data_IF_678030874081
#
_entry.id   IF_678030874081
#
_cell.length_a   1.000
_cell.length_b   1.000
_cell.length_c   1.000
_cell.angle_alpha   90.00
_cell.angle_beta   90.00
_cell.angle_gamma   90.00
#
_symmetry.space_group_name_H-M   'P 1'
#
loop_
_entity.id
_entity.type
_entity.pdbx_description
1 polymer ?
#
# COMPACT_ATOMS: atom_id res chain seq x y z
N UNK A 1 4.25 15.46 22.92
CA UNK A 1 3.33 14.98 21.62
C UNK A 1 3.46 13.95 21.20
N UNK A 2 3.00 12.31 21.37
CA UNK A 2 3.26 11.57 20.50
C UNK A 2 2.31 11.73 19.63
N UNK A 3 3.35 11.63 17.79
CA UNK A 3 3.26 12.16 16.66
C UNK A 3 1.99 11.35 15.90
N UNK A 4 0.40 11.23 15.91
CA UNK A 4 -0.11 10.15 15.24
C UNK A 4 -0.09 9.84 13.55
N UNK A 5 1.24 9.27 13.26
CA UNK A 5 1.44 8.63 12.62
C UNK A 5 1.05 7.17 11.80
N UNK A 6 0.10 7.52 10.87
CA UNK A 6 -0.06 6.08 9.76
C UNK A 6 0.82 5.69 8.65
N UNK A 7 1.09 4.59 8.90
CA UNK A 7 2.20 4.15 8.54
C UNK A 7 1.67 2.77 7.78
N UNK A 8 2.05 2.71 6.04
CA UNK A 8 1.53 1.96 5.34
C UNK A 8 3.22 0.90 4.45
N UNK A 9 3.02 0.45 4.95
CA UNK A 9 4.17 -0.17 3.66
C UNK A 9 3.80 -1.17 2.83
N UNK A 10 5.00 -1.36 1.56
CA UNK A 10 4.45 -2.35 0.87
C UNK A 10 6.04 -2.92 0.78
N UNK A 11 5.73 -4.72 0.68
CA UNK A 11 7.47 -5.03 0.11
C UNK A 11 6.89 -6.12 -1.16
N UNK A 12 7.80 -5.82 -2.25
CA UNK A 12 7.78 -6.95 -3.09
C UNK A 12 9.06 -8.32 -2.88
N UNK A 13 8.70 -9.72 -2.46
CA UNK A 13 10.04 -10.05 -2.08
C UNK A 13 10.15 -11.51 -3.80
N UNK A 14 11.46 -12.06 -3.99
CA UNK A 14 11.47 -12.85 -4.88
C UNK A 14 11.95 -14.34 -3.91
N UNK A 15 10.97 -15.44 -4.25
CA UNK A 15 11.34 -16.68 -3.79
C UNK A 15 10.90 -17.49 -4.61
N UNK A 16 11.17 -18.91 -4.62
CA UNK A 16 11.34 -19.54 -5.00
C UNK A 16 9.78 -20.24 -4.58
N UNK A 17 9.14 -20.93 -6.04
CA UNK A 17 7.55 -21.00 -6.22
C UNK A 17 6.91 -21.90 -5.59
N UNK A 18 7.43 -22.93 -4.69
CA UNK A 18 7.65 -24.35 -3.53
C UNK A 18 7.78 -23.35 -2.46
N UNK A 19 8.68 -22.24 -2.19
CA UNK A 19 8.70 -22.16 -0.43
C UNK A 19 7.58 -20.61 -0.61
N UNK A 20 7.14 -20.07 -1.52
CA UNK A 20 6.60 -18.88 -1.36
C UNK A 20 5.30 -19.03 -0.15
N UNK A 21 4.41 -20.19 -0.19
CA UNK A 21 2.96 -20.18 1.30
C UNK A 21 4.04 -20.45 2.50
N UNK A 22 5.39 -21.23 2.23
CA UNK A 22 5.96 -21.12 3.83
C UNK A 22 6.46 -19.44 4.37
N UNK A 23 6.61 -19.13 3.20
CA UNK A 23 7.58 -17.40 3.46
C UNK A 23 6.05 -16.39 3.92
N UNK A 24 4.83 -17.03 3.24
CA UNK A 24 3.76 -16.40 3.61
C UNK A 24 3.22 -16.52 5.42
N UNK A 25 3.61 -17.67 5.68
CA UNK A 25 3.06 -18.31 6.95
C UNK A 25 3.89 -17.28 7.71
N UNK A 26 5.41 -17.60 7.48
CA UNK A 26 6.40 -16.58 8.45
C UNK A 26 5.93 -15.60 8.58
N UNK A 27 5.39 -14.83 7.21
CA UNK A 27 5.27 -13.41 7.77
C UNK A 27 3.73 -13.14 8.89
N UNK A 28 2.88 -13.76 8.31
CA UNK A 28 2.07 -14.26 9.55
C UNK A 28 2.58 -13.99 10.99
N UNK A 29 3.25 -15.40 11.55
CA UNK A 29 3.75 -15.70 12.25
C UNK A 29 4.43 -14.65 12.87
N UNK A 30 5.40 -14.03 12.06
CA UNK A 30 5.94 -12.34 12.33
C UNK A 30 4.96 -11.48 13.00
N UNK A 31 4.02 -10.99 12.41
CA UNK A 31 3.18 -10.19 12.62
C UNK A 31 1.85 -10.21 13.84
N UNK A 32 1.68 -11.91 14.04
CA UNK A 32 0.92 -12.36 15.33
C UNK A 32 2.02 -12.10 16.75
N UNK A 33 3.36 -12.50 16.33
CA UNK A 33 4.05 -12.27 17.52
C UNK A 33 4.68 -10.93 17.63
N UNK A 34 4.36 -9.98 16.62
CA UNK A 34 4.32 -8.28 16.71
C UNK A 34 2.86 -7.73 17.64
N UNK A 35 1.81 -8.40 17.88
CA UNK A 35 0.49 -7.99 18.07
C UNK A 35 -0.31 -7.73 17.65
N UNK A 36 -0.49 -7.78 16.14
CA UNK A 36 -1.11 -7.53 14.80
C UNK A 36 -1.51 -9.01 14.16
N UNK A 37 -1.77 -8.77 13.09
CA UNK A 37 -2.44 -9.93 12.26
C UNK A 37 -2.59 -10.13 11.03
N UNK A 38 -3.16 -11.11 10.08
CA UNK A 38 -3.36 -11.17 9.03
C UNK A 38 -4.74 -10.29 8.90
N UNK A 39 -4.30 -9.55 7.15
CA UNK A 39 -6.46 -9.38 6.68
C UNK A 39 -6.55 -9.48 5.95
N UNK A 40 -5.50 -10.15 4.78
CA UNK A 40 -5.75 -10.72 3.89
C UNK A 40 -4.88 -11.46 3.43
N UNK A 41 -5.15 -12.74 2.39
CA UNK A 41 -3.85 -14.13 2.24
C UNK A 41 -4.62 -14.01 0.95
N UNK A 42 -3.22 -13.90 -0.17
CA UNK A 42 -3.68 -15.12 -1.69
C UNK A 42 -2.30 -15.62 -1.92
N UNK A 43 -2.42 -16.60 -2.89
CA UNK A 43 -1.14 -17.46 -2.93
C UNK A 43 -0.17 -16.48 -3.32
N UNK A 44 0.44 -15.45 -3.44
CA UNK A 44 1.41 -14.67 -3.89
C UNK A 44 1.31 -13.53 -2.54
N UNK A 45 0.28 -13.36 -2.21
CA UNK A 45 0.17 -11.78 -1.69
C UNK A 45 -0.40 -12.05 -0.09
N UNK A 46 0.34 -11.12 0.51
CA UNK A 46 0.05 -10.89 2.26
C UNK A 46 -0.25 -9.89 2.70
N UNK A 47 -1.54 -9.30 3.25
CA UNK A 47 -1.91 -8.48 3.97
C UNK A 47 -1.90 -8.41 5.53
N UNK A 48 -0.97 -7.30 6.22
CA UNK A 48 -0.74 -7.82 7.77
C UNK A 48 -1.55 -6.16 8.29
N UNK A 49 -1.28 -6.91 9.20
CA UNK A 49 -1.75 -5.25 9.94
C UNK A 49 -0.86 -5.57 11.28
N UNK A 50 -0.01 -4.69 12.05
CA UNK A 50 0.77 -4.64 12.95
C UNK A 50 -0.12 -3.15 14.15
N UNK A 51 1.02 -3.37 15.30
CA UNK A 51 0.33 -1.74 16.32
C UNK A 51 1.79 -1.07 15.85
N UNK A 52 1.00 0.72 15.35
CA UNK A 52 2.39 1.49 14.70
C UNK A 52 3.22 1.91 15.11
N UNK A 53 3.70 1.02 16.80
CA UNK A 53 5.02 1.25 17.51
C UNK A 53 6.04 0.44 17.20
N UNK A 54 5.17 -0.96 16.53
CA UNK A 54 6.36 -2.19 16.50
C UNK A 54 6.38 -2.15 14.68
N UNK A 55 5.90 -0.98 13.83
CA UNK A 55 5.92 -1.35 12.52
C UNK A 55 7.74 -1.33 12.08
N UNK A 56 7.90 -0.35 12.82
CA UNK A 56 9.35 -0.31 11.91
C UNK A 56 10.06 -2.00 11.88
N UNK A 57 9.97 -2.19 13.56
CA UNK A 57 10.82 -3.62 13.95
C UNK A 57 10.21 -4.87 12.93
N UNK A 58 8.79 -4.67 13.05
CA UNK A 58 7.94 -5.67 12.09
C UNK A 58 8.46 -5.44 10.70
N UNK A 59 9.03 -4.54 10.02
CA UNK A 59 9.00 -4.35 8.57
C UNK A 59 10.56 -4.84 8.56
N UNK A 60 11.74 -4.47 9.45
CA UNK A 60 12.84 -5.01 9.37
C UNK A 60 13.09 -6.26 9.43
N UNK A 61 12.34 -7.16 10.61
CA UNK A 61 12.03 -8.70 10.57
C UNK A 61 11.59 -9.42 9.46
N UNK A 62 10.88 -8.92 8.77
CA UNK A 62 10.24 -9.69 7.18
C UNK A 62 11.29 -8.94 6.10
N UNK A 63 11.93 -8.16 6.13
CA UNK A 63 12.99 -7.86 5.36
C UNK A 63 14.33 -8.96 5.32
N UNK A 64 14.22 -9.79 6.55
CA UNK A 64 15.04 -11.12 6.46
C UNK A 64 14.46 -12.50 6.37
N UNK A 65 12.82 -12.37 5.95
CA UNK A 65 12.73 -13.73 5.99
C UNK A 65 12.74 -13.98 4.41
N UNK A 66 12.77 -13.02 3.58
CA UNK A 66 12.87 -13.32 1.99
C UNK A 66 13.92 -12.21 1.30
N UNK A 67 13.83 -12.56 0.11
CA UNK A 67 14.98 -11.50 -0.73
C UNK A 67 13.86 -10.83 -1.19
N UNK A 68 14.01 -9.20 -0.46
CA UNK A 68 12.94 -7.87 -0.97
C UNK A 68 13.95 -7.40 -2.00
N UNK A 69 13.03 -6.83 -2.85
CA UNK A 69 13.69 -6.74 -4.38
C UNK A 69 12.87 -4.99 -4.78
N UNK A 70 11.71 -4.38 -3.93
CA UNK A 70 11.44 -3.64 -3.31
C UNK A 70 10.73 -3.26 -2.37
N UNK A 71 10.91 -1.66 -1.74
CA UNK A 71 10.21 -1.25 -0.12
C UNK A 71 9.62 -0.08 -0.97
N UNK A 72 8.59 0.21 -0.12
CA UNK A 72 8.32 0.83 -0.21
C UNK A 72 7.15 1.49 1.09
N UNK A 73 7.42 2.55 1.54
CA UNK A 73 6.81 3.43 3.51
C UNK A 73 6.52 4.76 3.09
N UNK A 74 5.03 4.54 3.27
CA UNK A 74 4.04 5.81 3.11
C UNK A 74 4.11 5.67 4.53
N UNK A 75 4.65 7.43 5.34
CA UNK A 75 3.97 7.62 6.74
C UNK A 75 3.31 9.27 5.91
N UNK A 76 1.95 9.08 7.60
CA UNK A 76 1.06 10.48 7.21
C UNK A 76 0.37 11.00 8.00
N UNK A 77 1.05 12.20 8.75
CA UNK A 77 1.01 12.36 10.16
C UNK A 77 -0.61 12.82 9.79
N UNK A 78 -1.73 12.60 11.17
CA UNK A 78 -2.54 12.82 11.06
C UNK A 78 -2.72 13.54 12.50
N UNK A 79 -1.89 14.31 12.95
CA UNK A 79 -1.95 14.56 14.59
C UNK A 79 -2.66 16.35 14.33
N UNK A 80 -2.71 17.08 12.73
CA UNK A 80 -2.98 18.56 12.92
C UNK A 80 -4.95 18.10 12.87
N UNK A 81 -4.79 17.37 11.96
CA UNK A 81 -6.38 17.29 11.45
C UNK A 81 -7.29 16.47 12.79
N UNK A 82 -6.59 15.11 13.00
CA UNK A 82 -7.15 14.76 15.00
C UNK A 82 -7.58 16.01 15.73
N UNK A 83 -6.77 16.72 16.11
CA UNK A 83 -6.42 18.02 16.68
C UNK A 83 -7.73 19.02 16.44
N UNK A 84 -7.53 19.39 15.20
CA UNK A 84 -8.78 20.56 14.72
C UNK A 84 -10.15 19.71 14.57
N UNK A 85 -10.27 18.48 14.39
CA UNK A 85 -11.40 17.63 14.48
C UNK A 85 -11.72 17.41 16.09
N UNK A 86 -10.99 17.23 17.26
CA UNK A 86 -11.02 17.90 18.76
C UNK A 86 -11.98 18.85 19.05
N UNK A 87 -11.15 20.06 18.59
CA UNK A 87 -11.48 21.37 18.97
C UNK A 87 -13.12 22.27 18.25
N UNK A 88 -12.85 20.97 17.20
CA UNK A 88 -14.53 21.58 16.48
C UNK A 88 -15.52 20.62 16.84
N UNK A 89 -15.41 19.45 17.78
CA UNK A 89 -16.30 18.96 18.14
C UNK A 89 -16.78 19.56 19.55
N UNK A 90 -15.62 19.47 19.90
CA UNK A 90 -15.99 20.76 21.65
C UNK A 90 -16.99 21.59 21.57
N UNK A 91 -16.50 22.63 20.36
CA UNK A 91 -17.39 23.72 20.33
C UNK A 91 -18.71 23.46 19.81
N UNK A 92 -19.00 22.33 19.05
CA UNK A 92 -20.18 21.41 19.14
C UNK A 92 -20.93 21.39 20.17
N UNK A 93 -20.47 20.21 21.18
CA UNK A 93 -21.16 19.69 22.07
C UNK A 93 -21.37 20.90 22.88
N UNK A 94 -20.85 22.30 23.08
CA UNK A 94 -21.29 23.48 23.73
C UNK A 94 -22.11 24.27 22.76
N UNK A 95 -22.23 23.95 21.56
CA UNK A 95 -23.56 24.61 20.93
C UNK A 95 -24.76 23.87 21.03
N UNK A 96 -24.76 22.57 21.11
CA UNK A 96 -25.90 21.60 21.26
C UNK A 96 -26.37 21.91 23.12
N UNK A 97 -25.44 21.95 23.80
CA UNK A 97 -25.88 22.48 25.42
C UNK A 97 -26.73 23.83 25.27
N UNK A 98 -26.17 24.91 24.52
CA UNK A 98 -26.90 26.03 24.39
C UNK A 98 -28.35 26.13 23.85
N UNK A 99 -28.01 25.24 22.42
CA UNK A 99 -29.40 24.63 22.05
C UNK A 99 -30.61 24.48 23.06
N UNK A 100 -29.83 23.25 23.70
CA UNK A 100 -30.88 22.79 24.44
C UNK A 100 -31.39 23.15 25.85
N UNK A 101 -30.82 24.37 25.95
CA UNK A 101 -31.22 25.37 27.15
C UNK A 101 -32.05 25.97 26.38
N UNK A 102 -31.74 26.53 25.27
CA UNK A 102 -33.14 27.64 24.71
C UNK A 102 -34.18 26.28 24.15
N UNK A 103 -34.34 25.47 23.89
CA UNK A 103 -35.13 24.16 24.17
C UNK A 103 -36.43 24.62 24.95
N UNK A 104 -35.19 23.99 26.34
CA UNK A 104 -36.66 24.34 27.54
C UNK A 104 -36.93 25.76 27.78
N UNK A 105 -36.67 26.63 27.29
CA UNK A 105 -36.98 28.34 27.64
C UNK A 105 -37.91 28.48 26.35
N UNK A 106 -38.21 27.41 25.17
CA UNK A 106 -39.29 28.18 24.14
C UNK A 106 -40.25 27.85 24.64
N UNK A 107 -40.99 29.51 24.62
CA UNK A 107 -42.39 29.67 24.72
C UNK A 107 -43.37 29.38 23.76
N UNK A 108 -43.29 29.21 22.47
CA UNK A 108 -43.81 29.10 21.63
C UNK A 108 -43.72 27.73 20.73
N UNK A 109 -44.60 27.03 19.87
CA UNK A 109 -44.19 25.98 18.75
C UNK A 109 -43.02 26.16 17.81
N UNK A 110 -43.39 27.42 17.38
CA UNK A 110 -42.25 27.92 15.97
C UNK A 110 -41.08 27.59 16.55
N UNK A 111 -40.68 28.40 18.22
CA UNK A 111 -39.85 28.42 18.39
C UNK A 111 -38.73 27.02 18.77
N UNK A 112 -39.51 26.21 19.38
CA UNK A 112 -39.11 25.11 19.44
C UNK A 112 -38.78 24.04 18.42
N UNK A 113 -39.60 24.56 17.40
CA UNK A 113 -39.52 23.69 16.50
C UNK A 113 -38.10 24.16 15.58
N UNK A 114 -37.59 25.62 15.59
CA UNK A 114 -36.61 26.11 14.98
C UNK A 114 -35.64 25.61 16.11
N UNK A 115 -35.14 24.98 17.11
CA UNK A 115 -34.27 24.79 17.71
C UNK A 115 -34.44 23.43 17.65
N UNK A 116 -35.20 22.69 17.18
CA UNK A 116 -35.01 21.16 17.37
C UNK A 116 -34.30 20.56 16.11
N UNK A 117 -34.57 21.53 14.82
CA UNK A 117 -34.33 21.46 13.78
C UNK A 117 -32.60 21.90 13.75
N UNK A 118 -32.08 22.73 13.90
CA UNK A 118 -30.68 23.05 14.59
C UNK A 118 -29.80 22.03 15.65
N UNK A 119 -30.66 21.31 16.74
CA UNK A 119 -29.82 21.22 17.79
C UNK A 119 -30.06 19.43 16.81
N UNK A 120 -31.06 18.93 15.55
CA UNK A 120 -30.77 17.71 14.69
C UNK A 120 -29.41 17.89 14.20
N UNK A 121 -29.41 18.94 13.08
CA UNK A 121 -28.43 19.38 12.41
C UNK A 121 -27.24 19.33 13.15
N UNK A 122 -26.80 19.97 14.65
CA UNK A 122 -25.79 19.66 15.41
C UNK A 122 -25.59 18.31 15.66
N UNK A 123 -26.26 17.59 15.64
CA UNK A 123 -26.21 15.97 16.64
C UNK A 123 -25.56 15.21 15.29
N UNK A 124 -26.22 15.71 14.32
CA UNK A 124 -25.50 14.88 12.95
C UNK A 124 -24.03 15.20 12.49
N UNK A 125 -23.55 16.78 12.51
CA UNK A 125 -21.98 16.85 12.46
C UNK A 125 -21.35 16.45 13.85
N UNK A 126 -21.81 16.45 15.21
CA UNK A 126 -21.07 15.40 16.19
C UNK A 126 -20.78 14.36 15.68
N UNK A 127 -21.89 13.73 15.27
CA UNK A 127 -21.79 12.52 15.17
C UNK A 127 -20.68 11.69 13.95
N UNK A 128 -20.70 12.52 12.44
CA UNK A 128 -19.58 12.58 11.87
C UNK A 128 -18.42 12.89 12.45
N UNK A 129 -18.14 13.70 13.16
CA UNK A 129 -16.71 13.90 13.51
C UNK A 129 -16.48 13.03 14.43
N UNK A 130 -17.11 12.34 15.63
CA UNK A 130 -16.35 11.21 16.15
C UNK A 130 -16.41 10.42 15.20
N UNK A 131 -17.46 9.51 14.18
CA UNK A 131 -16.63 8.80 12.93
C UNK A 131 -15.67 8.67 12.35
N UNK A 132 -15.01 9.89 11.79
CA UNK A 132 -13.38 10.57 11.84
C UNK A 132 -12.37 10.31 12.92
N UNK A 133 -12.70 10.68 13.64
CA UNK A 133 -11.68 11.16 15.33
C UNK A 133 -11.80 9.13 15.46
N UNK A 134 -12.72 8.43 15.14
CA UNK A 134 -12.78 7.03 15.95
C UNK A 134 -11.93 6.63 14.41
N UNK A 135 -11.81 6.69 13.25
CA UNK A 135 -11.01 6.23 12.43
C UNK A 135 -9.69 6.30 12.24
N UNK A 136 -9.63 7.73 12.32
CA UNK A 136 -7.84 8.34 12.46
C UNK A 136 -7.51 7.15 13.62
N UNK A 137 -8.06 7.34 14.91
CA UNK A 137 -7.29 7.01 15.95
C UNK A 137 -7.02 5.14 15.77
N UNK A 138 -8.03 4.57 15.22
CA UNK A 138 -7.81 3.41 14.55
C UNK A 138 -6.46 3.16 13.44
N UNK A 139 -6.59 3.74 12.75
CA UNK A 139 -5.60 3.87 11.90
C UNK A 139 -4.42 4.54 12.09
N UNK A 140 -4.63 5.05 13.20
CA UNK A 140 -2.91 5.19 13.48
C UNK A 140 -2.48 4.25 14.32
N UNK A 141 -3.50 3.34 15.12
CA UNK A 141 -3.10 2.87 16.43
C UNK A 141 -2.08 2.03 15.63
N UNK A 142 -2.70 0.87 14.12
CA UNK A 142 -2.16 0.16 13.81
C UNK A 142 -1.72 0.56 12.33
N UNK A 143 -0.84 0.34 11.53
CA UNK A 143 -0.33 0.21 10.69
C UNK A 143 -0.24 -1.05 9.88
N UNK A 144 -0.99 -0.97 8.32
CA UNK A 144 -1.17 -1.64 6.96
C UNK A 144 0.42 -2.52 6.71
N UNK A 145 0.87 -3.97 6.46
CA UNK A 145 1.92 -3.96 5.29
C UNK A 145 1.86 -4.85 4.69
N UNK A 146 1.66 -4.61 3.34
CA UNK A 146 1.44 -5.55 2.04
C UNK A 146 3.04 -6.25 1.29
N UNK A 147 2.66 -7.29 1.14
CA UNK A 147 3.59 -8.03 0.69
C UNK A 147 3.18 -8.94 -0.22
N UNK A 148 4.13 -8.40 -1.61
CA UNK A 148 3.97 -9.39 -2.60
C UNK A 148 4.94 -9.97 -3.14
N UNK A 149 4.82 -11.48 -3.41
CA UNK A 149 5.79 -12.62 -3.44
C UNK A 149 5.77 -13.02 -4.74
N UNK A 150 7.04 -12.75 -5.53
CA UNK A 150 6.95 -13.39 -6.86
C UNK A 150 7.69 -14.29 -7.18
N UNK A 151 7.59 -15.47 -7.96
CA UNK A 151 8.56 -16.46 -7.76
C UNK A 151 9.89 -16.21 -8.92
N UNK A 152 10.53 -16.50 -7.89
CA UNK A 152 12.11 -16.59 -8.93
C UNK A 152 12.22 -17.52 -10.22
N UNK A 153 12.33 -15.98 -10.87
CA UNK A 153 12.95 -17.03 -12.50
C UNK A 153 13.45 -18.22 -12.46
N UNK A 154 13.00 -19.11 -13.13
CA UNK A 154 14.07 -20.21 -13.05
C UNK A 154 15.18 -19.65 -14.45
N UNK A 155 16.04 -19.44 -13.89
CA UNK A 155 17.28 -19.57 -14.37
C UNK A 155 17.13 -19.91 -15.69
N UNK A 156 16.57 -19.54 -16.85
CA UNK A 156 15.92 -20.22 -18.22
C UNK A 156 17.38 -20.60 -18.90
N UNK A 157 17.83 -21.98 -19.27
CA UNK A 157 18.87 -22.46 -19.63
C UNK A 157 19.68 -21.22 -20.70
N UNK A 158 20.37 -20.31 -20.19
CA UNK A 158 21.43 -20.06 -21.34
C UNK A 158 21.56 -20.48 -22.81
N UNK A 159 20.72 -20.36 -23.62
CA UNK A 159 21.01 -21.65 -25.36
C UNK A 159 22.28 -20.51 -25.35
N UNK A 160 23.44 -21.44 -24.89
CA UNK A 160 24.10 -20.93 -25.11
C UNK A 160 24.71 -21.29 -26.76
N UNK A 161 24.64 -20.35 -27.85
CA UNK A 161 24.45 -20.42 -28.87
C UNK A 161 25.77 -21.55 -29.27
N UNK A 162 24.67 -22.78 -29.31
CA UNK A 162 25.87 -24.04 -29.79
C UNK A 162 26.69 -23.54 -31.13
N UNK A 163 28.40 -23.21 -31.13
CA UNK A 163 28.57 -23.58 -32.15
C UNK A 163 28.88 -22.29 -33.03
N UNK A 164 30.05 -21.49 -33.77
CA UNK A 164 30.36 -20.96 -34.59
C UNK A 164 29.12 -21.19 -35.58
N UNK A 165 28.25 -20.68 -35.60
CA UNK A 165 27.21 -20.62 -36.78
C UNK A 165 27.36 -20.39 -37.88
N UNK A 166 27.67 -21.04 -38.56
CA UNK A 166 28.17 -20.88 -39.93
C UNK A 166 27.63 -19.84 -41.19
N UNK A 167 28.33 -18.90 -41.24
CA UNK A 167 27.30 -18.10 -41.86
C UNK A 167 26.66 -18.63 -43.63
N UNK A 168 25.20 -18.56 -42.61
CA UNK A 168 24.11 -19.10 -43.73
C UNK A 168 24.29 -17.95 -44.83
N UNK A 169 25.21 -18.68 -46.18
CA UNK A 169 25.28 -17.62 -47.34
C UNK A 169 23.90 -17.30 -47.58
N UNK A 170 23.44 -15.78 -47.33
CA UNK A 170 22.27 -15.61 -48.11
C UNK A 170 21.93 -15.51 -48.97
N UNK A 171 21.58 -16.52 -50.25
CA UNK A 171 21.52 -16.47 -51.69
C UNK A 171 20.33 -15.42 -52.18
N UNK A 172 20.96 -14.28 -52.37
CA UNK A 172 20.16 -13.24 -52.58
C UNK A 172 19.56 -12.97 -54.06
N UNK A 173 18.45 -13.60 -54.46
CA UNK A 173 18.29 -13.86 -55.78
C UNK A 173 17.99 -12.20 -56.76
N UNK A 174 19.50 -12.18 -57.15
CA UNK A 174 19.40 -10.97 -57.51
C UNK A 174 21.03 -10.72 -58.71
N UNK A 175 20.78 -11.86 -59.68
CA UNK A 175 21.23 -12.06 -60.95
C UNK A 175 22.42 -10.87 -61.48
N UNK A 176 21.83 -9.82 -61.18
CA UNK A 176 22.24 -8.65 -61.79
C UNK A 176 23.56 -8.24 -61.07
N UNK A 177 23.75 -8.09 -59.62
CA UNK A 177 24.83 -8.31 -58.87
C UNK A 177 26.12 -9.07 -59.54
N UNK A 178 25.70 -10.20 -59.65
CA UNK A 178 26.83 -11.16 -60.22
C UNK A 178 27.94 -10.18 -61.61
N UNK A 179 27.58 -9.74 -62.41
CA UNK A 179 28.03 -8.76 -63.94
C UNK A 179 28.54 -7.85 -63.70
N UNK A 180 28.49 -6.98 -62.12
CA UNK A 180 29.12 -6.00 -61.11
C UNK A 180 30.84 -6.31 -61.14
N UNK A 181 31.09 -7.92 -60.93
CA UNK A 181 32.61 -8.13 -60.31
C UNK A 181 33.26 -7.33 -59.57
N UNK A 182 32.10 -8.01 -58.13
CA UNK A 182 31.88 -6.98 -56.50
C UNK A 182 33.03 -8.24 -56.22
N UNK A 183 33.17 -9.09 -56.35
CA UNK A 183 33.31 -10.21 -56.12
C UNK A 183 34.90 -9.95 -54.99
N UNK A 184 35.64 -9.46 -55.44
CA UNK A 184 36.83 -9.21 -54.69
C UNK A 184 36.89 -8.07 -53.55
N UNK A 185 36.19 -7.72 -53.82
CA UNK A 185 35.74 -6.57 -52.40
C UNK A 185 34.99 -7.60 -50.92
N UNK A 186 34.25 -8.85 -51.59
CA UNK A 186 33.77 -9.32 -50.08
C UNK A 186 34.68 -10.35 -49.48
N UNK A 187 35.78 -10.69 -50.00
CA UNK A 187 36.92 -11.24 -49.41
C UNK A 187 38.22 -10.73 -48.93
N UNK A 188 37.58 -9.54 -47.89
CA UNK A 188 38.56 -8.82 -47.24
C UNK A 188 38.81 -9.98 -46.01
N UNK A 189 40.12 -10.88 -46.03
CA UNK A 189 40.65 -11.63 -44.76
C UNK A 189 40.92 -10.98 -43.94
N UNK A 190 40.27 -11.14 -42.68
CA UNK A 190 41.25 -10.68 -41.15
C UNK A 190 41.14 -11.85 -40.29
#
# INVERSE_FOLDING_TARGET
MRSRGIYTGALRMVEAEDKIPQTIDKIIDAAEAAGGGMVSRRDDAVEIRVPSDKFRDTLTKLEGVGRVVARSVKAEDVSEEYHDLEVRLANLRTTQKRLQDFMARATNVNEALTVERELERVAQEIDRIEGRLSFLKTRASFSTISVQLTPKAKDAPIATPNGPASPKRVDLPVDWLSQLGVDPLLSLKK
#
